data_IF_183157908803
#
_entry.id   IF_183157908803
#
_cell.length_a   1.000
_cell.length_b   1.000
_cell.length_c   1.000
_cell.angle_alpha   90.00
_cell.angle_beta   90.00
_cell.angle_gamma   90.00
#
_symmetry.space_group_name_H-M   'P 1'
#
loop_
_entity.id
_entity.type
_entity.pdbx_description
1 polymer ?
#
# COMPACT_ATOMS: atom_id res chain seq x y z
N UNK A 1 76.75 56.84 7.17
CA UNK A 1 75.80 55.66 7.61
C UNK A 1 75.63 54.85 6.54
N UNK A 2 76.24 53.67 6.42
CA UNK A 2 75.98 52.11 6.81
C UNK A 2 74.94 51.81 5.69
N UNK A 3 74.83 50.82 4.92
CA UNK A 3 75.45 49.46 4.38
C UNK A 3 73.55 48.77 5.00
N UNK A 4 73.30 47.69 4.01
CA UNK A 4 72.57 46.21 4.23
C UNK A 4 71.33 45.93 3.46
N UNK A 5 71.43 44.84 2.26
CA UNK A 5 71.50 43.26 2.49
C UNK A 5 70.60 42.90 3.24
N UNK A 6 69.77 42.28 2.86
CA UNK A 6 69.55 40.73 2.97
C UNK A 6 67.82 39.83 2.45
N UNK A 7 68.39 39.12 1.80
CA UNK A 7 67.42 37.72 1.42
C UNK A 7 66.12 37.86 2.02
N UNK A 8 65.55 37.13 1.05
CA UNK A 8 64.01 36.16 1.32
C UNK A 8 63.66 34.88 0.05
N UNK A 9 64.25 33.78 0.17
CA UNK A 9 64.04 32.61 0.50
C UNK A 9 62.58 31.98 -0.49
N UNK A 10 62.33 30.87 -0.84
CA UNK A 10 61.72 29.53 -0.62
C UNK A 10 60.31 30.02 -1.94
N UNK A 11 59.53 29.25 -1.85
CA UNK A 11 59.48 27.39 -2.11
C UNK A 11 58.79 26.95 -3.43
N UNK A 12 59.37 25.98 -3.49
CA UNK A 12 59.04 24.84 -4.62
C UNK A 12 57.43 24.20 -4.02
N UNK A 13 56.19 24.03 -4.78
CA UNK A 13 54.95 23.27 -4.12
C UNK A 13 54.61 22.13 -5.45
N UNK A 14 55.01 21.13 -4.99
CA UNK A 14 54.52 20.14 -5.44
C UNK A 14 53.03 20.11 -5.17
N UNK A 15 52.52 19.57 -6.40
CA UNK A 15 50.99 19.38 -6.48
C UNK A 15 50.53 18.40 -6.38
N UNK A 16 50.31 17.85 -4.96
CA UNK A 16 49.55 16.17 -5.09
C UNK A 16 48.08 16.22 -5.61
N UNK A 17 48.16 15.55 -6.20
CA UNK A 17 46.57 15.06 -6.71
C UNK A 17 46.11 13.86 -5.73
N UNK A 18 45.36 14.64 -4.64
CA UNK A 18 44.86 13.44 -3.80
C UNK A 18 43.38 12.90 -4.66
N UNK A 19 43.24 11.66 -5.74
CA UNK A 19 42.45 11.34 -5.78
C UNK A 19 41.70 10.39 -4.18
N UNK A 20 40.19 11.17 -3.85
CA UNK A 20 39.68 10.47 -2.73
C UNK A 20 38.90 9.30 -3.15
N UNK A 21 39.50 8.10 -3.09
CA UNK A 21 38.81 6.73 -3.85
C UNK A 21 37.43 6.99 -2.59
N UNK A 22 36.15 7.45 -3.36
CA UNK A 22 35.14 6.45 -2.16
C UNK A 22 34.68 5.48 -2.46
N UNK A 23 35.37 5.02 -0.56
CA UNK A 23 35.33 3.07 -0.95
C UNK A 23 33.67 3.40 -0.52
N UNK A 24 33.19 2.62 -1.70
CA UNK A 24 31.94 1.92 -1.57
C UNK A 24 32.49 0.51 -0.90
N UNK A 25 32.06 1.19 0.19
CA UNK A 25 31.67 -0.12 1.33
C UNK A 25 30.61 -0.95 0.54
N UNK A 26 30.86 -2.49 0.70
CA UNK A 26 29.67 -3.62 0.24
C UNK A 26 29.16 -3.66 1.38
N UNK A 27 27.43 -3.28 1.34
CA UNK A 27 26.87 -3.42 2.53
C UNK A 27 26.69 -5.57 2.84
N UNK A 28 26.95 -5.40 3.99
CA UNK A 28 27.33 -7.34 4.53
C UNK A 28 25.59 -7.34 4.91
N UNK A 29 25.80 -9.17 5.00
CA UNK A 29 24.74 -9.64 5.39
C UNK A 29 24.55 -9.58 6.81
N UNK A 30 23.35 -8.58 7.13
CA UNK A 30 22.59 -8.32 8.20
C UNK A 30 23.45 -7.11 8.77
N UNK A 31 23.98 -6.21 8.00
CA UNK A 31 24.32 -5.11 8.27
C UNK A 31 23.35 -4.13 8.85
N UNK A 32 22.79 -3.36 10.03
CA UNK A 32 21.64 -2.65 10.56
C UNK A 32 21.12 -1.27 9.59
N UNK A 33 22.39 -0.94 9.11
CA UNK A 33 22.46 0.37 7.94
C UNK A 33 22.17 -0.32 6.50
N UNK A 34 22.09 -1.80 6.11
CA UNK A 34 21.79 -1.86 4.62
C UNK A 34 20.41 -1.96 4.49
N UNK A 35 19.73 -1.44 3.15
CA UNK A 35 18.22 -1.33 2.90
C UNK A 35 17.74 -3.06 2.64
N UNK A 36 19.08 -4.16 2.91
CA UNK A 36 18.70 -5.40 2.68
C UNK A 36 19.26 -6.55 3.63
N UNK A 37 18.72 -7.33 4.35
CA UNK A 37 18.98 -8.09 4.99
C UNK A 37 20.08 -9.26 4.69
N UNK A 38 20.09 -9.43 3.89
CA UNK A 38 21.20 -10.07 2.74
C UNK A 38 22.51 -9.32 2.34
N UNK A 39 22.12 -8.01 2.54
CA UNK A 39 23.56 -7.31 1.94
C UNK A 39 22.97 -6.87 0.62
N UNK A 40 24.56 -6.33 0.05
CA UNK A 40 24.27 -6.54 -1.71
C UNK A 40 25.03 -7.19 -1.99
N UNK A 41 25.34 -8.42 -1.82
CA UNK A 41 25.79 -9.65 -2.30
C UNK A 41 27.19 -9.13 -2.72
N UNK A 42 28.25 -9.03 -2.13
CA UNK A 42 29.92 -8.21 -2.31
C UNK A 42 29.61 -7.13 -3.32
N UNK A 43 28.80 -6.52 -3.32
CA UNK A 43 28.72 -5.45 -4.27
C UNK A 43 27.90 -6.33 -5.90
N UNK A 44 27.28 -7.22 -5.92
CA UNK A 44 26.84 -7.63 -6.99
C UNK A 44 25.73 -6.81 -7.24
N UNK A 45 24.92 -7.14 -5.99
CA UNK A 45 23.42 -6.43 -6.37
C UNK A 45 23.14 -5.00 -6.76
N UNK A 46 24.26 -4.44 -6.66
CA UNK A 46 24.24 -2.99 -6.59
C UNK A 46 24.74 -2.80 -7.63
N UNK A 47 25.58 -3.93 -8.53
CA UNK A 47 26.08 -3.34 -9.73
C UNK A 47 25.16 -4.01 -10.83
N UNK A 48 24.22 -4.87 -10.54
CA UNK A 48 23.18 -5.41 -11.25
C UNK A 48 21.82 -4.04 -11.14
N UNK A 49 21.65 -3.39 -9.93
CA UNK A 49 20.83 -2.29 -9.92
C UNK A 49 21.45 -0.71 -10.72
N UNK A 50 22.94 -0.90 -11.18
CA UNK A 50 23.61 0.25 -12.04
C UNK A 50 23.02 -0.62 -13.55
N UNK A 51 23.24 -2.06 -13.49
CA UNK A 51 22.77 -2.23 -15.20
C UNK A 51 21.46 -2.18 -15.37
N UNK A 52 20.48 -1.80 -14.60
CA UNK A 52 19.36 -1.86 -14.37
C UNK A 52 18.35 -3.04 -13.91
N UNK A 53 18.83 -4.17 -13.71
CA UNK A 53 18.24 -4.99 -12.88
C UNK A 53 18.22 -4.70 -11.47
N UNK A 54 16.93 -4.51 -10.58
CA UNK A 54 16.38 -4.26 -8.99
C UNK A 54 16.07 -5.63 -8.68
N UNK A 55 16.74 -6.00 -7.99
CA UNK A 55 15.53 -7.16 -7.02
C UNK A 55 15.21 -6.83 -5.88
N UNK A 56 13.91 -7.24 -5.89
CA UNK A 56 13.05 -7.26 -4.21
C UNK A 56 13.02 -8.53 -4.43
N UNK A 57 13.08 -9.30 -2.41
CA UNK A 57 12.83 -9.80 -1.82
C UNK A 57 12.00 -9.46 -0.23
N UNK A 58 10.56 -9.46 -0.21
CA UNK A 58 10.14 -8.99 0.84
C UNK A 58 9.39 -10.04 1.55
N UNK A 59 8.96 -9.82 2.76
CA UNK A 59 7.89 -10.47 3.50
C UNK A 59 6.95 -9.50 4.68
N UNK A 60 5.91 -9.78 4.54
CA UNK A 60 5.27 -9.24 5.78
C UNK A 60 4.22 -10.38 6.36
N UNK A 61 4.52 -10.74 7.71
CA UNK A 61 3.90 -11.42 8.77
C UNK A 61 3.22 -10.88 9.59
N UNK A 62 1.69 -11.24 9.93
CA UNK A 62 0.85 -10.72 10.98
C UNK A 62 0.68 -11.88 11.51
N UNK A 63 0.22 -11.36 12.97
CA UNK A 63 -0.19 -12.41 14.37
C UNK A 63 -1.32 -11.34 14.60
N UNK A 64 -2.77 -11.92 14.81
CA UNK A 64 -3.87 -11.55 15.76
C UNK A 64 -4.08 -12.52 16.84
N UNK A 65 -4.49 -12.09 17.70
CA UNK A 65 -4.87 -12.91 19.25
C UNK A 65 -6.15 -12.02 19.42
N UNK A 66 -7.40 -12.80 19.22
CA UNK A 66 -8.24 -12.40 19.87
C UNK A 66 -8.35 -11.89 21.65
N UNK A 67 -8.13 -10.94 22.36
CA UNK A 67 -7.91 -10.50 23.76
C UNK A 67 -9.29 -10.85 24.53
N UNK A 68 -10.42 -10.32 23.82
CA UNK A 68 -11.92 -9.83 24.50
C UNK A 68 -12.54 -10.04 23.67
N UNK A 69 -13.61 -10.38 23.58
CA UNK A 69 -15.10 -10.43 23.20
C UNK A 69 -16.55 -10.68 24.52
N UNK A 70 -17.51 -9.59 23.66
CA UNK A 70 -18.73 -9.48 24.39
C UNK A 70 -19.55 -10.88 24.98
N UNK A 71 -19.66 -11.58 24.09
CA UNK A 71 -20.58 -12.56 23.54
C UNK A 71 -19.54 -13.67 24.01
N UNK A 72 -18.50 -14.07 23.25
CA UNK A 72 -17.76 -15.53 23.49
C UNK A 72 -16.42 -14.90 23.87
N UNK A 73 -15.77 -15.73 24.42
CA UNK A 73 -14.78 -16.42 25.17
C UNK A 73 -13.15 -17.28 24.94
N UNK A 74 -13.38 -17.23 23.71
CA UNK A 74 -12.62 -18.24 23.16
C UNK A 74 -11.14 -17.18 22.89
N UNK A 75 -9.83 -17.06 23.11
CA UNK A 75 -9.28 -16.62 22.61
C UNK A 75 -8.06 -16.81 21.55
N UNK A 76 -8.82 -17.32 20.61
CA UNK A 76 -7.92 -17.60 19.30
C UNK A 76 -6.79 -17.19 18.93
N UNK A 77 -5.35 -17.41 18.47
CA UNK A 77 -4.51 -17.33 17.83
C UNK A 77 -4.33 -17.47 15.91
N UNK A 78 -4.39 -16.66 15.49
CA UNK A 78 -3.83 -17.05 13.84
C UNK A 78 -2.59 -16.06 13.18
N UNK A 79 -2.18 -16.65 12.40
CA UNK A 79 -1.25 -16.19 12.04
C UNK A 79 -1.22 -15.95 10.39
N UNK A 80 -0.48 -15.05 9.82
CA UNK A 80 -0.55 -15.25 8.03
C UNK A 80 0.28 -14.10 7.52
N UNK A 81 0.74 -14.21 6.66
CA UNK A 81 2.33 -13.97 5.80
C UNK A 81 1.98 -13.59 4.47
N UNK A 82 2.84 -12.89 3.69
CA UNK A 82 3.53 -12.63 2.37
C UNK A 82 4.89 -12.63 2.40
N UNK A 83 5.28 -13.48 0.95
CA UNK A 83 6.31 -13.03 0.43
C UNK A 83 6.42 -12.67 -0.81
N UNK A 84 6.87 -11.37 -1.16
CA UNK A 84 7.08 -10.98 -2.15
C UNK A 84 8.36 -10.91 -3.34
N UNK A 85 7.84 -11.45 -4.49
CA UNK A 85 9.58 -11.43 -5.03
C UNK A 85 9.80 -10.48 -6.32
N UNK A 86 10.06 -9.78 -6.69
CA UNK A 86 10.18 -8.42 -7.45
C UNK A 86 11.27 -8.36 -8.26
N UNK A 87 11.55 -7.80 -9.71
CA UNK A 87 12.74 -7.76 -10.28
C UNK A 87 11.63 -6.44 -10.97
N UNK A 88 12.32 -5.04 -10.93
CA UNK A 88 12.41 -4.26 -11.57
C UNK A 88 13.47 -3.65 -12.65
N UNK A 89 12.79 -3.45 -14.07
CA UNK A 89 13.84 -3.16 -14.97
C UNK A 89 13.81 -1.93 -15.60
N UNK A 90 14.71 -1.15 -15.55
CA UNK A 90 15.14 -0.22 -16.17
C UNK A 90 15.45 -0.66 -17.65
N UNK A 91 14.37 -0.82 -18.68
CA UNK A 91 14.72 -1.02 -20.35
C UNK A 91 15.78 0.19 -20.56
N UNK A 92 15.46 1.45 -20.18
CA UNK A 92 16.56 2.66 -20.83
C UNK A 92 18.29 1.97 -20.81
N UNK A 93 18.28 1.63 -19.42
CA UNK A 93 19.83 0.87 -19.07
C UNK A 93 19.86 -0.15 -20.06
N UNK A 94 18.44 -1.40 -19.93
CA UNK A 94 18.98 -2.58 -20.78
C UNK A 94 19.05 -2.86 -21.90
N UNK A 95 18.17 -2.39 -22.64
CA UNK A 95 17.58 -2.05 -23.88
C UNK A 95 17.97 -1.25 -24.82
N UNK A 96 18.41 0.57 -23.94
CA UNK A 96 18.49 1.34 -24.56
C UNK A 96 16.84 2.18 -25.01
N UNK A 97 16.10 1.86 -24.11
CA UNK A 97 14.65 1.82 -24.58
C UNK A 97 14.21 3.16 -23.61
N UNK A 98 14.55 4.23 -24.35
CA UNK A 98 14.42 5.70 -23.37
C UNK A 98 13.05 5.67 -22.57
N UNK A 99 12.72 6.35 -21.59
CA UNK A 99 11.65 6.29 -20.62
C UNK A 99 11.09 5.15 -20.52
N UNK A 100 11.60 4.00 -20.21
CA UNK A 100 10.59 2.83 -20.52
C UNK A 100 11.14 2.11 -19.08
N UNK A 101 10.42 1.18 -18.59
CA UNK A 101 10.45 0.75 -17.45
C UNK A 101 9.37 -0.87 -17.85
N UNK A 102 9.78 -1.69 -16.62
CA UNK A 102 8.65 -3.23 -16.41
C UNK A 102 9.09 -3.99 -15.13
N UNK A 103 8.15 -4.17 -14.76
CA UNK A 103 7.94 -4.83 -13.28
C UNK A 103 7.57 -6.69 -13.53
N UNK A 104 8.27 -7.36 -13.11
CA UNK A 104 7.42 -9.03 -12.56
C UNK A 104 7.40 -8.70 -11.10
N UNK A 105 6.60 -9.19 -10.40
CA UNK A 105 6.19 -9.95 -9.36
C UNK A 105 5.49 -10.43 -9.01
N UNK A 106 5.99 -11.63 -7.91
CA UNK A 106 5.23 -12.57 -8.31
C UNK A 106 4.86 -12.71 -6.29
N UNK A 107 4.18 -12.98 -5.43
CA UNK A 107 3.58 -13.09 -4.01
C UNK A 107 3.24 -14.51 -3.85
N UNK A 108 3.41 -14.71 -2.62
CA UNK A 108 3.12 -15.89 -2.11
C UNK A 108 2.20 -15.83 -0.81
N UNK A 109 1.08 -16.33 -0.62
CA UNK A 109 0.07 -16.05 0.74
C UNK A 109 0.33 -17.18 1.83
N UNK A 110 0.58 -17.08 2.73
CA UNK A 110 -0.04 -18.29 3.85
C UNK A 110 -0.88 -17.98 4.83
N UNK A 111 -1.21 -19.14 5.62
CA UNK A 111 -2.19 -18.68 6.85
C UNK A 111 -3.23 -18.66 7.11
N UNK A 112 -3.84 -18.39 8.43
CA UNK A 112 -5.02 -18.10 8.34
C UNK A 112 -5.29 -17.11 9.15
N UNK A 113 -6.47 -16.59 9.25
CA UNK A 113 -7.37 -15.28 9.70
C UNK A 113 -8.11 -15.22 10.53
N UNK A 114 -7.51 -14.72 11.91
CA UNK A 114 -8.60 -14.93 12.83
C UNK A 114 -10.31 -14.59 12.64
N UNK A 115 -10.52 -13.40 11.72
CA UNK A 115 -11.39 -12.72 11.51
C UNK A 115 -12.70 -14.08 10.47
N UNK A 116 -11.94 -15.07 10.24
CA UNK A 116 -12.33 -16.04 9.85
C UNK A 116 -12.63 -17.41 10.70
N UNK A 117 -11.57 -17.59 11.47
CA UNK A 117 -11.69 -18.66 12.52
C UNK A 117 -12.23 -18.30 14.03
N UNK A 118 -12.55 -17.40 13.97
CA UNK A 118 -13.18 -16.63 15.62
C UNK A 118 -14.25 -16.54 15.22
N UNK A 119 -15.17 -17.14 16.27
CA UNK A 119 -16.99 -17.06 16.06
C UNK A 119 -16.79 -15.51 16.71
N UNK A 120 -16.21 -15.12 17.31
CA UNK A 120 -16.41 -13.49 17.65
C UNK A 120 -16.18 -12.36 16.54
N UNK A 121 -15.41 -13.31 15.60
CA UNK A 121 -14.97 -12.16 14.36
C UNK A 121 -16.48 -12.74 13.53
N UNK A 122 -17.24 -13.74 13.46
CA UNK A 122 -18.35 -13.85 12.63
C UNK A 122 -18.96 -12.78 11.56
N UNK A 123 -18.66 -13.48 10.22
CA UNK A 123 -19.39 -12.04 9.77
C UNK A 123 -18.54 -10.78 9.34
N UNK A 124 -16.99 -10.81 10.49
CA UNK A 124 -16.57 -9.40 10.22
C UNK A 124 -16.03 -8.41 8.57
N UNK A 125 -16.28 -7.04 8.00
CA UNK A 125 -16.58 -6.58 6.86
C UNK A 125 -15.25 -6.98 6.51
N UNK A 126 -14.17 -5.85 7.43
CA UNK A 126 -12.81 -5.98 8.01
C UNK A 126 -12.03 -7.09 7.83
N UNK A 127 -10.85 -6.90 7.86
CA UNK A 127 -9.70 -7.89 8.53
C UNK A 127 -9.21 -7.40 9.46
N UNK A 128 -8.67 -7.92 10.30
CA UNK A 128 -7.53 -8.37 11.37
C UNK A 128 -6.36 -8.74 11.13
N UNK A 129 -6.13 -9.46 10.06
CA UNK A 129 -4.95 -9.53 9.20
C UNK A 129 -4.51 -8.66 7.67
N UNK A 130 -4.59 -7.59 7.10
CA UNK A 130 -4.91 -7.75 6.24
C UNK A 130 -3.84 -8.49 4.85
N UNK A 131 -2.89 -8.54 5.35
CA UNK A 131 -1.81 -9.80 4.68
C UNK A 131 -2.62 -10.98 4.22
N UNK A 132 -3.91 -11.50 4.80
CA UNK A 132 -4.85 -12.71 4.27
C UNK A 132 -5.69 -12.41 3.09
N UNK A 133 -5.83 -12.99 2.28
CA UNK A 133 -7.14 -13.34 1.96
C UNK A 133 -6.21 -13.96 -0.08
N UNK A 134 -7.29 -13.57 -0.71
CA UNK A 134 -7.32 -13.87 -2.25
C UNK A 134 -6.49 -15.07 -2.54
N UNK A 135 -6.94 -16.36 -1.78
CA UNK A 135 -6.62 -17.97 -1.75
C UNK A 135 -5.37 -18.63 -1.51
N UNK A 136 -4.35 -18.00 -0.63
CA UNK A 136 -3.24 -18.41 0.38
C UNK A 136 -2.64 -19.29 -0.49
N UNK A 137 -1.68 -18.52 -1.76
CA UNK A 137 -1.43 -18.88 -2.77
C UNK A 137 -0.36 -18.34 -3.92
N UNK A 138 0.91 -18.86 -4.77
CA UNK A 138 1.32 -18.31 -5.57
C UNK A 138 0.58 -17.70 -6.45
N UNK A 139 0.83 -16.06 -6.71
CA UNK A 139 0.19 -14.92 -7.87
C UNK A 139 1.14 -14.48 -8.52
N UNK A 140 0.94 -14.52 -9.91
CA UNK A 140 1.51 -13.28 -10.54
C UNK A 140 0.86 -12.21 -10.33
N UNK A 141 1.76 -11.43 -9.10
CA UNK A 141 1.31 -9.75 -8.89
C UNK A 141 1.67 -8.51 -9.47
N UNK A 142 2.40 -8.63 -10.66
CA UNK A 142 2.68 -7.74 -11.15
C UNK A 142 3.79 -8.56 -12.30
N UNK A 143 2.76 -7.95 -13.78
CA UNK A 143 3.86 -8.50 -15.18
C UNK A 143 3.25 -7.03 -16.25
N UNK A 144 4.14 -5.99 -15.89
CA UNK A 144 3.75 -4.73 -16.58
C UNK A 144 5.06 -3.68 -17.32
N UNK A 145 4.74 -3.31 -18.20
CA UNK A 145 5.17 -2.72 -19.64
C UNK A 145 5.15 -1.17 -18.91
N UNK A 146 5.92 0.03 -18.83
CA UNK A 146 5.48 1.69 -18.57
C UNK A 146 6.27 1.96 -19.06
N UNK A 147 6.02 3.13 -19.97
CA UNK A 147 6.63 4.40 -20.79
C UNK A 147 6.13 5.22 -20.98
N UNK A 148 7.04 6.71 -20.57
CA UNK A 148 7.09 7.95 -20.39
C UNK A 148 7.08 8.60 -22.13
N UNK A 149 5.94 9.65 -22.12
CA UNK A 149 6.26 10.44 -23.06
C UNK A 149 6.14 11.70 -23.30
N UNK A 150 6.23 12.79 -24.16
CA UNK A 150 5.87 14.23 -24.21
C UNK A 150 6.90 14.72 -22.51
N UNK A 151 8.42 14.48 -22.84
CA UNK A 151 8.97 14.90 -22.04
C UNK A 151 8.70 14.57 -20.17
N UNK A 152 8.13 13.65 -20.32
CA UNK A 152 7.99 12.67 -19.24
C UNK A 152 6.37 12.92 -18.38
N UNK A 153 5.42 14.09 -19.61
CA UNK A 153 4.31 14.24 -18.83
C UNK A 153 2.99 13.48 -19.09
N UNK A 154 3.41 12.17 -20.08
CA UNK A 154 2.63 11.35 -20.34
C UNK A 154 2.99 9.60 -19.95
N UNK A 155 2.31 9.33 -18.99
CA UNK A 155 3.00 7.91 -18.79
C UNK A 155 1.91 6.59 -19.34
N UNK A 156 1.99 5.66 -19.86
CA UNK A 156 1.27 4.94 -20.38
C UNK A 156 1.81 3.33 -20.28
N UNK A 157 1.41 2.73 -19.13
CA UNK A 157 1.38 1.60 -18.52
C UNK A 157 0.46 0.43 -18.82
N UNK A 158 0.73 -0.70 -19.35
CA UNK A 158 0.13 -1.85 -19.89
C UNK A 158 0.97 -3.13 -19.14
N UNK A 159 -0.12 -3.97 -18.73
CA UNK A 159 0.23 -5.71 -18.47
C UNK A 159 -0.70 -5.86 -17.19
N UNK A 160 -0.27 -6.68 -16.69
CA UNK A 160 -1.18 -7.27 -15.64
C UNK A 160 -0.56 -6.53 -14.06
N UNK A 161 -1.57 -6.03 -13.55
CA UNK A 161 -1.56 -5.47 -11.92
C UNK A 161 -3.12 -4.70 -11.49
N UNK A 162 -3.32 -4.67 -10.23
CA UNK A 162 -4.38 -4.81 -9.69
C UNK A 162 -4.55 -3.03 -9.56
N UNK A 163 -5.96 -2.44 -9.28
CA UNK A 163 -6.22 -1.36 -9.79
C UNK A 163 -5.76 0.03 -8.63
N UNK A 164 -5.57 -0.82 -7.22
CA UNK A 164 -5.23 0.05 -6.22
C UNK A 164 -3.97 0.00 -6.54
N UNK A 165 -2.90 -0.36 -6.98
CA UNK A 165 -1.50 0.33 -7.65
C UNK A 165 -1.89 1.58 -8.16
N UNK A 166 -2.60 2.03 -8.95
CA UNK A 166 -2.31 3.64 -9.67
C UNK A 166 -3.39 4.24 -8.63
N UNK A 167 -4.49 3.52 -8.71
CA UNK A 167 -5.93 4.12 -7.84
C UNK A 167 -6.10 3.54 -6.76
N UNK A 168 -6.84 5.41 -5.63
CA UNK A 168 -7.21 5.21 -5.30
C UNK A 168 -6.11 4.56 -3.75
N UNK A 169 -4.80 4.65 -4.11
CA UNK A 169 -3.70 4.38 -3.18
C UNK A 169 -3.69 4.74 -2.07
N UNK A 170 -3.02 4.13 -0.87
CA UNK A 170 -3.19 4.23 0.22
C UNK A 170 -2.29 3.36 1.22
N UNK A 171 -1.27 3.98 2.07
CA UNK A 171 -0.60 3.22 3.10
C UNK A 171 -1.30 2.22 3.50
N UNK A 172 0.11 1.16 3.95
CA UNK A 172 -0.26 -0.03 4.28
C UNK A 172 -0.10 -0.77 5.54
N UNK A 173 0.67 0.66 6.61
CA UNK A 173 1.25 0.14 8.00
C UNK A 173 0.21 -0.25 9.01
N UNK A 174 -0.47 -0.24 8.86
CA UNK A 174 -1.80 -0.95 9.60
C UNK A 174 -1.80 -2.44 9.55
N UNK A 175 -2.38 -3.36 10.45
CA UNK A 175 -2.63 -4.00 10.24
C UNK A 175 -4.45 -4.47 9.75
N UNK A 176 -4.81 -3.93 10.21
CA UNK A 176 -6.61 -3.63 9.92
C UNK A 176 -6.40 -3.25 8.48
N UNK A 177 -7.78 -3.96 8.03
CA UNK A 177 -7.71 -4.01 6.51
C UNK A 177 -8.83 -2.43 6.22
N UNK A 178 -9.63 -2.02 7.31
CA UNK A 178 -9.98 -0.92 6.68
C UNK A 178 -9.04 -0.03 7.46
N UNK A 179 -7.68 0.14 7.55
CA UNK A 179 -6.77 1.43 7.60
C UNK A 179 -5.55 0.66 6.67
N UNK A 180 -5.42 -0.29 5.54
CA UNK A 180 -4.65 -0.54 5.03
C UNK A 180 -5.36 -0.41 3.15
N UNK A 181 -3.77 0.41 2.22
CA UNK A 181 -4.45 0.24 0.84
C UNK A 181 -5.57 0.98 0.58
N UNK A 182 -6.09 0.64 -0.57
CA UNK A 182 -7.29 0.94 -1.62
C UNK A 182 -8.70 0.21 -1.36
N UNK A 183 -8.85 1.36 -0.43
CA UNK A 183 -10.48 1.31 0.15
C UNK A 183 -11.57 0.75 -0.52
N UNK A 184 -11.52 1.18 -1.65
CA UNK A 184 -12.78 0.65 -2.70
C UNK A 184 -12.45 -0.52 -3.34
N UNK A 185 -11.06 -0.97 -2.89
CA UNK A 185 -11.13 -2.67 -3.22
C UNK A 185 -11.51 -3.35 -2.15
N UNK A 186 -11.37 -3.33 -1.29
CA UNK A 186 -12.05 -4.06 0.21
C UNK A 186 -13.69 -3.81 0.22
N UNK A 187 -14.15 -2.57 -0.36
CA UNK A 187 -15.79 -2.69 -0.09
C UNK A 187 -16.22 -3.13 -1.87
N UNK A 188 -15.60 -3.29 -2.52
CA UNK A 188 -16.37 -3.54 -3.96
C UNK A 188 -15.06 -4.42 -4.50
N UNK A 189 -14.71 -5.19 -3.57
CA UNK A 189 -13.67 -6.38 -3.31
C UNK A 189 -14.41 -7.68 -4.23
N UNK A 190 -15.55 -7.45 -4.71
CA UNK A 190 -16.23 -8.92 -5.94
C UNK A 190 -15.75 -8.17 -7.34
N UNK A 191 -15.54 -7.02 -7.24
CA UNK A 191 -15.32 -6.88 -8.81
C UNK A 191 -14.15 -5.96 -9.10
N UNK A 192 -13.46 -4.85 -8.12
CA UNK A 192 -12.17 -4.74 -8.59
C UNK A 192 -11.15 -4.92 -6.83
N UNK A 193 -10.23 -5.49 -7.66
CA UNK A 193 -8.89 -6.54 -7.22
C UNK A 193 -7.68 -5.74 -6.94
N UNK A 194 -7.23 -5.66 -5.52
CA UNK A 194 -6.37 -4.67 -4.69
C UNK A 194 -4.90 -6.29 -5.15
N UNK A 195 -3.30 -5.62 -5.48
CA UNK A 195 -2.52 -6.72 -4.68
C UNK A 195 -3.42 -7.90 -3.74
N UNK A 196 -3.17 -8.84 -3.56
CA UNK A 196 -2.03 -9.41 -4.52
C UNK A 196 -2.69 -10.10 -6.06
N UNK A 197 -3.60 -9.94 -6.47
CA UNK A 197 -4.74 -10.02 -7.40
C UNK A 197 -4.08 -9.11 -8.53
N UNK A 198 -3.66 -9.95 -9.85
CA UNK A 198 -3.59 -9.25 -11.16
C UNK A 198 -4.48 -9.42 -12.41
N UNK A 199 -5.15 -8.15 -13.02
CA UNK A 199 -6.08 -8.30 -14.12
C UNK A 199 -5.23 -7.83 -15.21
N UNK A 200 -5.86 -8.02 -16.93
CA UNK A 200 -5.17 -7.43 -18.17
C UNK A 200 -5.24 -6.01 -17.44
N UNK A 201 -4.54 -5.27 -17.98
CA UNK A 201 -4.92 -3.41 -17.61
C UNK A 201 -3.87 -2.64 -18.36
N UNK A 202 -5.07 -1.29 -18.79
CA UNK A 202 -4.25 -0.75 -19.07
C UNK A 202 -4.06 0.96 -18.42
N UNK A 203 -3.34 1.94 -18.29
CA UNK A 203 -3.47 3.02 -17.65
C UNK A 203 -2.92 4.21 -18.19
N UNK A 204 -3.34 5.30 -18.29
CA UNK A 204 -2.76 6.42 -18.75
C UNK A 204 -2.57 7.24 -17.72
N UNK A 205 -1.35 7.93 -17.52
CA UNK A 205 -1.44 9.31 -16.44
C UNK A 205 -1.28 10.66 -17.38
N UNK A 206 -1.15 11.66 -16.98
CA UNK A 206 -0.78 12.46 -17.65
C UNK A 206 -0.99 13.91 -16.22
N UNK A 207 0.58 14.36 -16.47
CA UNK A 207 0.91 15.10 -15.55
C UNK A 207 0.91 16.53 -15.47
N UNK A 208 -0.22 17.64 -15.64
CA UNK A 208 -0.80 18.55 -15.62
C UNK A 208 0.18 19.89 -15.02
N UNK A 209 0.67 19.48 -14.15
CA UNK A 209 1.82 20.27 -13.09
C UNK A 209 2.78 18.85 -12.42
N UNK A 210 3.69 19.48 -12.17
CA UNK A 210 4.98 18.66 -11.09
C UNK A 210 4.35 17.83 -10.24
N UNK A 211 3.39 18.55 -9.36
CA UNK A 211 2.18 18.04 -8.48
C UNK A 211 1.43 17.76 -8.65
N UNK A 212 0.37 17.81 -9.84
CA UNK A 212 -0.75 17.66 -10.14
C UNK A 212 -0.56 16.54 -11.48
N UNK A 213 -1.31 15.37 -11.22
CA UNK A 213 -1.66 15.01 -12.64
C UNK A 213 -3.64 14.14 -12.27
N UNK A 214 -3.85 13.79 -13.45
CA UNK A 214 -4.92 12.61 -13.66
C UNK A 214 -4.36 11.99 -14.47
N UNK A 215 -5.48 10.21 -14.17
CA UNK A 215 -5.33 9.59 -15.12
C UNK A 215 -6.62 8.47 -14.88
N UNK A 216 -6.70 7.51 -16.24
CA UNK A 216 -7.77 6.95 -16.54
C UNK A 216 -6.90 5.55 -16.51
N UNK A 217 -8.12 4.77 -15.81
CA UNK A 217 -7.25 3.44 -16.73
C UNK A 217 -8.27 2.08 -17.14
N UNK A 218 -8.04 1.08 -17.57
CA UNK A 218 -9.45 -0.10 -18.05
C UNK A 218 -8.68 -1.44 -17.37
N UNK A 219 -8.85 -1.97 -16.86
CA UNK A 219 -9.07 -3.38 -16.28
C UNK A 219 -10.06 -4.14 -16.54
N UNK A 220 -9.43 -5.22 -16.87
CA UNK A 220 -10.16 -6.79 -17.19
C UNK A 220 -10.85 -6.87 -15.71
N UNK A 221 -12.55 -7.13 -15.95
CA UNK A 221 -12.81 -7.63 -14.65
C UNK A 221 -13.38 -9.18 -14.92
N UNK A 222 -12.40 -10.28 -14.54
CA UNK A 222 -12.32 -11.78 -14.24
C UNK A 222 -12.00 -12.24 -13.36
N UNK A 223 -13.35 -12.72 -12.64
CA UNK A 223 -13.69 -13.35 -11.72
C UNK A 223 -12.87 -14.91 -11.46
N UNK A 224 -12.26 -15.36 -12.82
CA UNK A 224 -11.59 -16.47 -12.70
C UNK A 224 -9.89 -16.04 -12.01
N UNK A 225 -9.90 -14.36 -12.00
CA UNK A 225 -8.49 -14.37 -11.40
C UNK A 225 -8.37 -14.63 -9.84
N UNK A 226 -9.92 -14.40 -9.33
CA UNK A 226 -9.81 -15.03 -7.72
C UNK A 226 -9.57 -16.56 -7.64
N UNK A 227 -9.68 -17.11 -8.14
CA UNK A 227 -9.63 -18.24 -8.11
C UNK A 227 -8.17 -19.32 -7.70
N UNK A 228 -7.52 -19.93 -6.59
CA UNK A 228 -6.45 -20.39 -6.34
C UNK A 228 -5.83 -21.02 -7.21
N UNK A 229 -6.05 -21.88 -7.96
CA UNK A 229 -5.84 -22.37 -9.02
C UNK A 229 -5.56 -21.41 -10.47
N UNK A 230 -5.87 -20.40 -10.58
CA UNK A 230 -5.38 -19.22 -11.33
C UNK A 230 -4.58 -18.00 -10.99
N UNK A 231 -3.78 -18.24 -10.10
CA UNK A 231 -2.89 -17.19 -9.58
C UNK A 231 -1.55 -17.14 -10.76
N UNK A 232 -1.62 -17.69 -11.70
CA UNK A 232 -0.81 -17.38 -12.20
C UNK A 232 -2.11 -16.92 -14.42
N UNK A 233 -2.77 -16.76 -14.36
CA UNK A 233 -4.39 -16.74 -15.21
C UNK A 233 -3.61 -15.49 -16.33
N UNK A 234 -2.93 -15.84 -17.54
CA UNK A 234 -3.07 -15.33 -18.80
C UNK A 234 -4.14 -15.29 -19.71
N UNK A 235 -5.20 -15.87 -19.68
CA UNK A 235 -5.97 -15.78 -20.54
C UNK A 235 -7.01 -14.67 -20.12
N UNK A 236 -8.09 -13.98 -20.69
CA UNK A 236 -9.00 -13.25 -20.78
C UNK A 236 -10.66 -14.32 -20.68
N UNK A 237 -10.42 -15.84 -20.60
CA UNK A 237 -11.56 -16.37 -20.57
C UNK A 237 -11.45 -16.16 -18.91
N UNK A 238 -13.77 -16.24 -19.18
CA UNK A 238 -14.43 -15.93 -18.02
C UNK A 238 -14.46 -14.49 -17.73
N UNK A 239 -13.68 -13.05 -18.57
CA UNK A 239 -13.78 -12.03 -18.57
C UNK A 239 -15.47 -11.53 -18.86
N UNK A 240 -15.80 -10.87 -18.05
CA UNK A 240 -17.39 -10.51 -17.91
C UNK A 240 -17.16 -8.58 -17.95
N UNK A 241 -16.29 -8.01 -18.37
CA UNK A 241 -16.55 -6.42 -18.28
C UNK A 241 -14.88 -6.18 -18.11
N UNK A 242 -15.14 -4.70 -18.07
CA UNK A 242 -14.22 -3.63 -17.43
C UNK A 242 -14.28 -2.69 -16.67
N UNK A 243 -13.07 -2.95 -15.48
CA UNK A 243 -13.86 -1.50 -14.73
C UNK A 243 -12.63 -0.26 -14.85
N UNK A 244 -13.45 0.35 -14.84
CA UNK A 244 -12.78 1.82 -15.75
C UNK A 244 -12.40 3.24 -14.25
N UNK A 245 -11.77 3.19 -13.65
CA UNK A 245 -11.60 4.18 -12.84
C UNK A 245 -10.78 5.80 -13.37
N UNK A 246 -11.25 6.65 -12.85
CA UNK A 246 -10.87 7.80 -12.75
C UNK A 246 -10.24 8.68 -12.06
N UNK A 247 -9.21 9.28 -11.85
CA UNK A 247 -8.67 10.34 -10.72
C UNK A 247 -7.42 10.77 -10.86
N UNK A 248 -7.85 12.28 -10.35
CA UNK A 248 -6.84 13.19 -10.11
C UNK A 248 -6.19 13.44 -9.10
N UNK A 249 -5.01 13.80 -8.96
CA UNK A 249 -4.03 13.74 -7.48
C UNK A 249 -3.44 14.97 -7.47
N UNK A 250 -3.69 15.56 -6.32
CA UNK A 250 -2.33 16.78 -6.09
C UNK A 250 -1.61 16.51 -4.96
N UNK A 251 -0.52 16.94 -5.06
CA UNK A 251 0.64 16.43 -4.31
C UNK A 251 1.76 17.58 -3.67
N UNK A 252 0.81 18.74 -3.12
CA UNK A 252 1.49 19.65 -2.63
C UNK A 252 2.57 19.75 -2.06
N UNK A 253 3.25 21.14 -1.23
CA UNK A 253 3.89 21.64 -0.34
C UNK A 253 3.40 22.30 0.11
N UNK A 254 2.73 21.93 1.64
CA UNK A 254 1.44 23.46 2.39
C UNK A 254 2.87 24.03 3.62
N UNK A 255 2.31 25.24 3.84
CA UNK A 255 2.75 26.10 4.41
C UNK A 255 4.05 26.40 4.18
N UNK A 256 4.91 27.06 5.25
CA UNK A 256 6.21 27.82 5.41
C UNK A 256 7.29 26.54 5.15
N UNK A 257 6.80 25.44 5.98
CA UNK A 257 7.37 24.40 5.94
C UNK A 257 7.88 23.43 5.10
N UNK A 258 7.07 23.82 4.05
CA UNK A 258 6.39 22.95 2.45
C UNK A 258 6.50 21.38 2.68
N UNK A 259 5.54 20.95 3.99
CA UNK A 259 5.05 19.96 4.49
C UNK A 259 4.01 19.20 3.53
N UNK A 260 4.61 17.87 3.07
CA UNK A 260 3.51 16.55 2.33
C UNK A 260 2.23 16.81 2.28
N UNK A 261 1.57 17.27 1.43
CA UNK A 261 0.11 16.90 1.18
C UNK A 261 0.62 15.96 -0.04
N UNK A 262 -0.98 15.24 0.00
CA UNK A 262 -1.57 14.25 -1.39
C UNK A 262 -3.30 13.93 -0.84
N UNK A 263 -3.79 14.78 -1.94
CA UNK A 263 -4.79 14.89 -2.13
C UNK A 263 -5.54 13.95 -3.56
N UNK A 264 -6.43 12.64 -3.44
CA UNK A 264 -6.85 11.88 -4.66
C UNK A 264 -8.51 12.08 -4.36
N UNK A 265 -8.69 12.44 -5.50
CA UNK A 265 -11.12 12.44 -6.10
C UNK A 265 -10.61 11.20 -7.26
N UNK A 266 -11.16 10.54 -7.07
CA UNK A 266 -11.65 9.55 -8.33
C UNK A 266 -12.72 9.12 -8.49
N UNK A 267 -12.86 8.28 -9.21
CA UNK A 267 -14.84 7.88 -9.61
C UNK A 267 -14.16 6.54 -10.52
N UNK A 268 -15.11 5.24 -10.06
CA UNK A 268 -14.92 4.47 -10.99
C UNK A 268 -16.40 3.71 -11.60
N UNK A 269 -16.82 3.32 -12.59
CA UNK A 269 -17.50 2.83 -13.42
C UNK A 269 -17.19 0.95 -13.96
N UNK A 270 -18.27 0.08 -13.17
CA UNK A 270 -17.71 -1.20 -14.13
C UNK A 270 -18.68 -1.23 -15.05
N UNK A 271 -18.47 -2.14 -15.94
CA UNK A 271 -19.30 -2.97 -17.30
C UNK A 271 -19.74 -4.00 -16.84
N UNK A 272 -19.13 -4.53 -15.81
CA UNK A 272 -19.55 -5.81 -15.73
C UNK A 272 -21.05 -5.51 -14.83
N UNK A 273 -21.99 -7.12 -15.45
CA UNK A 273 -23.68 -6.90 -14.65
C UNK A 273 -22.99 -7.46 -12.89
N UNK A 274 -24.08 -6.18 -12.51
CA UNK A 274 -24.13 -6.47 -10.98
C UNK A 274 -25.98 -6.86 -10.98
N UNK A 275 -25.85 -7.53 -9.33
CA UNK A 275 -27.73 -7.95 -9.95
C UNK A 275 -28.04 -6.74 -8.92
N UNK A 276 -29.06 -6.23 -8.87
CA UNK A 276 -29.41 -5.14 -8.34
C UNK A 276 -30.46 -6.03 -7.07
N UNK A 277 -30.01 -5.24 -5.96
CA UNK A 277 -30.11 -5.55 -4.67
C UNK A 277 -31.83 -5.63 -3.91
N UNK A 278 -32.72 -4.60 -4.61
CA UNK A 278 -34.23 -4.21 -4.71
C UNK A 278 -34.93 -5.16 -5.68
N UNK A 279 -34.34 -5.87 -6.51
CA UNK A 279 -34.65 -6.40 -8.08
C UNK A 279 -34.09 -7.48 -7.95
N UNK A 280 -33.87 -8.70 -7.38
CA UNK A 280 -32.59 -9.65 -8.27
C UNK A 280 -32.60 -10.12 -9.47
N UNK A 281 -34.07 -10.31 -10.25
CA UNK A 281 -34.36 -10.59 -11.43
C UNK A 281 -33.44 -9.33 -12.55
N UNK A 282 -32.97 -8.62 -11.93
CA UNK A 282 -32.51 -7.21 -12.76
C UNK A 282 -30.75 -7.32 -12.57
N UNK A 283 -30.61 -6.39 -13.62
CA UNK A 283 -28.83 -6.64 -13.39
C UNK A 283 -28.66 -4.39 -13.68
N UNK A 284 -27.72 -4.39 -13.08
CA UNK A 284 -26.86 -2.75 -13.00
C UNK A 284 -25.79 -3.04 -13.23
N UNK A 285 -24.92 -1.68 -12.66
CA UNK A 285 -23.77 -1.37 -13.08
C UNK A 285 -23.12 -0.74 -11.85
N UNK A 286 -21.64 -1.75 -11.17
CA UNK A 286 -21.42 -0.92 -10.01
C UNK A 286 -20.61 0.34 -10.51
N UNK A 287 -20.46 1.49 -9.47
CA UNK A 287 -19.96 2.62 -9.74
C UNK A 287 -19.87 3.57 -8.30
N UNK A 288 -18.59 4.35 -8.40
CA UNK A 288 -18.98 4.83 -6.76
C UNK A 288 -17.26 5.94 -7.00
N UNK A 289 -17.40 6.78 -5.78
CA UNK A 289 -16.57 7.88 -6.52
C UNK A 289 -15.89 7.58 -4.58
N UNK A 290 -14.45 8.27 -4.29
CA UNK A 290 -13.82 8.45 -3.91
C UNK A 290 -13.34 9.48 -3.21
N UNK A 291 -12.43 9.58 -2.02
CA UNK A 291 -11.48 10.93 -1.55
C UNK A 291 -10.24 10.84 -0.88
N UNK A 292 -9.34 10.94 -1.23
CA UNK A 292 -7.91 10.48 -0.45
C UNK A 292 -7.56 11.54 0.11
N UNK A 293 -7.44 12.31 1.37
CA UNK A 293 -6.14 13.45 1.79
C UNK A 293 -5.58 12.90 2.38
N UNK A 294 -3.74 13.38 2.75
CA UNK A 294 -3.36 12.95 3.56
C UNK A 294 -2.06 14.44 3.67
N UNK A 295 -1.95 15.06 4.89
CA UNK A 295 -0.87 15.79 5.25
C UNK A 295 -0.55 15.46 6.39
N UNK A 296 0.90 16.27 6.01
CA UNK A 296 2.11 16.10 6.93
C UNK A 296 1.87 17.29 7.90
N UNK A 297 1.09 17.74 9.26
CA UNK A 297 0.64 18.67 9.57
C UNK A 297 1.81 19.35 10.55
N UNK A 298 2.84 18.76 10.96
CA UNK A 298 3.70 19.61 11.48
C UNK A 298 5.08 18.59 11.19
N UNK A 299 6.45 19.44 11.59
CA UNK A 299 7.67 18.70 11.36
C UNK A 299 8.13 18.83 12.91
N UNK A 300 8.70 18.17 13.06
CA UNK A 300 9.71 17.59 14.53
C UNK A 300 11.08 18.47 15.05
N UNK A 301 11.00 19.75 15.54
CA UNK A 301 12.43 20.72 15.14
C UNK A 301 12.45 20.72 14.62
N UNK A 302 12.08 21.23 13.27
CA UNK A 302 12.59 21.38 11.98
C UNK A 302 13.10 20.22 11.04
N UNK A 303 12.86 19.50 11.56
CA UNK A 303 13.18 17.67 10.38
C UNK A 303 12.19 17.29 9.41
N UNK A 304 11.77 17.60 8.71
CA UNK A 304 10.52 17.60 7.66
C UNK A 304 10.47 15.80 7.67
N UNK A 305 11.55 15.00 7.73
CA UNK A 305 11.28 13.58 7.59
C UNK A 305 10.42 13.18 9.10
N UNK A 306 10.18 13.79 10.15
CA UNK A 306 9.49 13.68 11.11
C UNK A 306 8.39 14.55 11.42
N UNK A 307 7.59 14.12 12.84
CA UNK A 307 6.32 14.87 12.87
C UNK A 307 5.14 13.96 12.62
N UNK A 308 3.55 14.80 12.72
CA UNK A 308 2.79 14.41 13.00
C UNK A 308 2.16 14.04 11.45
N UNK A 309 1.63 13.28 10.64
CA UNK A 309 0.75 13.62 9.60
C UNK A 309 -1.01 12.84 9.87
N UNK A 310 -1.82 13.60 9.55
CA UNK A 310 -3.14 13.23 9.27
C UNK A 310 -3.77 12.62 7.83
N UNK A 311 -4.50 11.48 7.85
CA UNK A 311 -5.19 10.95 7.09
C UNK A 311 -7.24 10.68 7.04
N UNK A 312 -7.35 11.11 5.56
CA UNK A 312 -8.77 10.58 5.67
C UNK A 312 -9.07 10.13 4.48
N UNK A 313 -9.84 9.23 4.40
CA UNK A 313 -10.33 8.04 3.08
C UNK A 313 -11.85 7.97 3.89
N UNK A 314 -12.64 8.28 2.10
CA UNK A 314 -14.00 8.50 2.43
C UNK A 314 -14.02 8.10 0.93
N UNK A 315 -15.55 6.76 0.84
CA UNK A 315 -15.52 5.90 -0.39
C UNK A 315 -17.22 6.07 0.07
N UNK A 316 -17.79 6.42 -1.48
CA UNK A 316 -19.43 6.30 -1.37
C UNK A 316 -19.67 5.67 -2.97
N UNK A 317 -20.80 4.11 -2.61
CA UNK A 317 -20.90 3.70 -3.77
C UNK A 317 -22.38 2.96 -4.24
N UNK A 318 -22.30 3.04 -5.17
CA UNK A 318 -24.35 2.87 -6.14
C UNK A 318 -24.79 1.86 -4.91
N UNK A 319 -25.84 2.32 -4.03
CA UNK A 319 -26.84 1.50 -3.18
C UNK A 319 -27.69 1.11 -4.31
N UNK A 320 -28.01 0.94 -5.74
CA UNK A 320 -28.97 0.08 -6.40
C UNK A 320 -27.78 -1.43 -6.27
N UNK A 321 -26.39 -1.79 -6.46
CA UNK A 321 -25.45 -2.82 -6.66
C UNK A 321 -24.63 -3.22 -5.37
N UNK A 322 -24.19 -2.14 -4.80
CA UNK A 322 -23.34 -2.26 -3.42
C UNK A 322 -23.74 -2.75 -2.13
N UNK A 323 -23.51 -3.47 -1.29
CA UNK A 323 -23.73 -4.09 -0.23
C UNK A 323 -23.60 -3.06 0.87
N UNK A 324 -21.99 -2.58 0.80
CA UNK A 324 -21.39 -1.22 1.32
C UNK A 324 -21.60 -0.22 0.53
N UNK A 325 -22.52 0.73 1.21
CA UNK A 325 -22.90 2.53 0.89
C UNK A 325 -22.08 2.87 0.83
N UNK A 326 -21.23 3.47 1.82
CA UNK A 326 -20.19 3.83 2.09
C UNK A 326 -18.93 3.57 3.50
N UNK A 327 -18.08 4.33 2.99
CA UNK A 327 -17.19 3.86 4.23
C UNK A 327 -16.32 5.38 4.19
N UNK A 328 -16.01 5.31 5.66
CA UNK A 328 -14.63 6.77 6.00
C UNK A 328 -13.75 5.64 6.80
N UNK A 329 -12.56 5.98 6.73
CA UNK A 329 -11.43 6.08 7.71
C UNK A 329 -10.70 7.62 8.14
N UNK A 330 -10.42 7.64 9.11
CA UNK A 330 -9.34 8.99 9.67
C UNK A 330 -8.33 8.56 10.64
N UNK A 331 -7.25 8.79 10.36
CA UNK A 331 -6.22 8.71 11.29
C UNK A 331 -5.15 9.51 11.28
N UNK A 332 -3.85 9.83 12.25
CA UNK A 332 -2.94 10.10 12.96
C UNK A 332 -1.39 8.56 12.59
N UNK A 333 -0.54 9.49 12.01
CA UNK A 333 0.67 8.66 12.25
C UNK A 333 1.90 9.96 12.76
N UNK A 334 2.52 9.63 14.02
CA UNK A 334 3.61 10.57 14.13
C UNK A 334 4.76 10.00 13.86
N UNK A 335 5.73 10.12 12.80
CA UNK A 335 6.78 9.72 12.83
C UNK A 335 8.15 10.10 13.89
N UNK A 336 8.75 9.56 14.73
CA UNK A 336 10.06 10.03 15.41
C UNK A 336 9.79 10.89 16.11
N UNK A 337 8.50 10.53 17.36
CA UNK A 337 7.91 11.17 18.00
C UNK A 337 9.40 11.08 19.46
N UNK A 338 10.20 10.05 19.30
CA UNK A 338 11.17 10.39 20.75
C UNK A 338 12.86 10.32 19.56
N UNK A 339 13.61 11.24 20.43
CA UNK A 339 14.76 11.82 19.70
C UNK A 339 15.49 10.47 19.90
N UNK A 340 15.39 9.44 20.84
CA UNK A 340 16.48 8.40 21.01
C UNK A 340 15.55 7.58 19.61
N UNK A 341 14.27 7.85 19.17
CA UNK A 341 13.59 6.69 18.02
C UNK A 341 13.44 7.16 16.60
N UNK A 342 14.61 7.91 16.20
CA UNK A 342 13.96 9.18 15.41
C UNK A 342 13.18 8.59 14.06
N UNK A 343 13.30 7.33 13.47
CA UNK A 343 12.84 6.01 12.45
C UNK A 343 11.38 5.53 12.85
N UNK A 344 11.41 5.21 14.64
CA UNK A 344 9.82 4.85 14.62
C UNK A 344 9.20 5.56 14.28
N UNK A 345 7.20 4.83 14.31
CA UNK A 345 6.30 5.51 14.38
C UNK A 345 5.17 5.14 15.24
N UNK A 346 4.38 5.58 15.78
CA UNK A 346 3.31 5.78 16.21
C UNK A 346 1.89 6.11 15.36
N UNK A 347 0.60 5.19 15.41
CA UNK A 347 -0.32 5.03 14.32
C UNK A 347 -1.53 5.34 15.32
N UNK A 348 -2.51 6.17 15.22
CA UNK A 348 -3.95 5.75 15.69
C UNK A 348 -5.02 6.16 14.09
N UNK A 349 -5.55 5.00 14.07
CA UNK A 349 -6.84 4.90 13.22
C UNK A 349 -7.95 4.35 13.43
N UNK A 350 -8.90 4.51 12.71
CA UNK A 350 -10.75 4.86 12.72
C UNK A 350 -11.50 4.50 11.69
N UNK A 351 -11.77 3.69 11.66
CA UNK A 351 -13.00 3.58 10.33
C UNK A 351 -14.23 2.95 10.61
N UNK A 352 -15.37 3.73 9.94
CA UNK A 352 -16.72 3.41 9.61
C UNK A 352 -17.35 2.72 8.35
N UNK A 353 -17.57 1.28 8.25
CA UNK A 353 -17.81 0.69 7.19
C UNK A 353 -19.66 0.83 7.63
N UNK A 354 -20.11 1.39 6.59
CA UNK A 354 -21.69 1.08 6.44
C UNK A 354 -22.25 0.44 5.49
N UNK A 355 -23.28 -0.25 5.56
CA UNK A 355 -23.93 -1.05 4.77
C UNK A 355 -25.33 -0.37 4.55
N UNK A 356 -25.53 -0.52 3.49
CA UNK A 356 -26.60 0.27 2.47
C UNK A 356 -27.82 -0.22 2.78
N UNK A 357 -28.56 0.72 2.99
CA UNK A 357 -29.76 0.45 3.82
C UNK A 357 -30.92 -0.43 2.82
N UNK A 358 -30.58 -0.55 2.08
CA UNK A 358 -31.41 -1.31 0.94
C UNK A 358 -32.03 -3.06 0.79
N UNK A 359 -29.97 -3.22 1.51
CA UNK A 359 -29.77 -4.84 2.11
C UNK A 359 -30.61 -5.20 3.14
N UNK A 360 -30.90 -3.96 3.75
CA UNK A 360 -31.92 -4.27 5.06
C UNK A 360 -33.16 -4.78 5.02
N UNK A 361 -33.89 -4.02 3.44
CA UNK A 361 -35.06 -4.66 3.47
C UNK A 361 -35.71 -5.63 3.20
N UNK A 362 -34.12 -7.01 2.83
CA UNK A 362 -34.70 -8.28 2.71
C UNK A 362 -33.60 -9.29 3.34
N UNK A 363 -33.82 -8.23 4.62
CA UNK A 363 -32.69 -9.11 5.33
C UNK A 363 -33.35 -9.13 6.81
N UNK A 364 -33.70 -10.46 7.48
CA UNK A 364 -33.83 -10.84 8.80
C UNK A 364 -33.54 -10.18 9.77
N UNK A 365 -32.08 -10.61 10.06
CA UNK A 365 -31.05 -9.86 10.75
C UNK A 365 -30.52 -8.36 10.14
N UNK A 366 -30.53 -7.04 10.92
CA UNK A 366 -30.64 -6.28 10.21
C UNK A 366 -29.18 -5.25 10.57
N UNK A 367 -28.34 -4.97 9.39
CA UNK A 367 -26.68 -4.69 9.13
C UNK A 367 -26.91 -3.04 9.45
N UNK A 368 -25.88 -2.30 10.21
CA UNK A 368 -25.87 -0.67 10.05
C UNK A 368 -24.68 -0.74 9.71
N UNK A 369 -23.79 -0.61 11.06
CA UNK A 369 -22.52 -0.13 10.60
C UNK A 369 -21.44 -0.86 11.52
N UNK A 370 -20.55 -1.33 10.86
CA UNK A 370 -19.33 -1.67 11.69
C UNK A 370 -18.04 -0.49 11.78
N UNK A 371 -17.47 -0.79 13.06
CA UNK A 371 -16.64 0.18 13.37
C UNK A 371 -14.96 -0.36 13.31
N UNK A 372 -13.96 -0.18 13.07
CA UNK A 372 -12.42 -0.41 13.35
C UNK A 372 -11.99 0.68 13.56
N UNK A 373 -11.02 0.24 14.98
CA UNK A 373 -10.00 1.31 15.34
C UNK A 373 -8.88 0.17 15.65
N UNK A 374 -7.77 1.34 14.91
CA UNK A 374 -6.62 0.54 15.55
C UNK A 374 -5.45 1.61 16.30
N UNK A 375 -4.50 1.34 16.88
CA UNK A 375 -3.55 1.41 17.55
C UNK A 375 -2.13 1.27 17.54
N UNK A 376 -0.92 1.42 16.61
CA UNK A 376 0.72 0.88 16.98
C UNK A 376 1.50 1.58 17.00
N UNK A 377 2.59 0.92 17.58
CA UNK A 377 3.91 1.61 17.60
C UNK A 377 5.14 0.58 16.69
N UNK A 378 5.38 1.20 16.08
CA UNK A 378 6.22 0.52 15.25
C UNK A 378 8.12 0.99 15.41
N UNK A 379 8.76 0.01 15.50
CA UNK A 379 9.71 -0.38 16.00
C UNK A 379 10.55 -0.42 14.40
N UNK A 380 11.25 0.35 14.05
CA UNK A 380 12.66 0.86 12.86
C UNK A 380 13.68 -0.14 13.61
N UNK A 381 13.77 -1.60 13.65
CA UNK A 381 14.81 -2.02 14.08
C UNK A 381 16.40 -1.92 13.00
N UNK A 382 15.80 -2.01 12.36
CA UNK A 382 17.28 -2.03 11.39
C UNK A 382 16.33 -1.36 9.82
N UNK A 383 17.53 -0.87 8.57
CA UNK A 383 16.93 -0.34 7.44
C UNK A 383 16.03 -1.27 6.73
N UNK A 384 15.95 -2.71 7.11
CA UNK A 384 15.06 -4.01 6.44
C UNK A 384 14.52 -4.46 7.58
N UNK A 385 14.12 -3.92 8.59
CA UNK A 385 13.09 -4.97 9.63
C UNK A 385 12.31 -3.90 10.65
N UNK A 386 11.08 -3.82 10.22
CA UNK A 386 10.42 -3.43 11.17
C UNK A 386 9.31 -3.84 12.05
N UNK A 387 9.02 -4.08 12.90
CA UNK A 387 8.14 -4.78 13.67
C UNK A 387 6.99 -3.68 14.96
N UNK A 388 5.72 -4.20 13.97
CA UNK A 388 4.45 -2.73 14.76
C UNK A 388 3.66 -3.68 15.19
N UNK A 389 3.73 -4.45 17.10
CA UNK A 389 2.88 -4.47 17.98
C UNK A 389 1.84 -3.47 17.74
N UNK A 390 0.47 -4.27 17.89
CA UNK A 390 -0.99 -3.34 17.67
C UNK A 390 -1.90 -3.75 18.17
N UNK A 391 -2.85 -2.74 19.00
CA UNK A 391 -4.14 -3.50 19.16
C UNK A 391 -5.39 -2.70 18.40
N UNK A 392 -6.24 -3.70 18.04
CA UNK A 392 -7.20 -3.41 17.44
C UNK A 392 -8.49 -3.32 18.16
N UNK A 393 -9.78 -2.10 17.71
CA UNK A 393 -10.70 -2.55 18.22
C UNK A 393 -12.24 -2.78 17.46
N UNK A 394 -12.44 -4.33 17.10
CA UNK A 394 -13.71 -3.89 16.32
C UNK A 394 -14.74 -3.97 16.83
N UNK A 395 -16.00 -3.06 16.55
CA UNK A 395 -17.46 -2.90 17.23
C UNK A 395 -18.44 -3.28 16.70
N UNK A 396 -19.46 -3.82 16.85
CA UNK A 396 -20.37 -4.25 15.73
C UNK A 396 -19.88 -5.36 14.56
N UNK A 397 -19.01 -6.33 14.77
CA UNK A 397 -19.00 -6.92 13.67
C UNK A 397 -19.88 -7.66 13.54
N UNK A 398 -19.59 -7.62 11.59
CA UNK A 398 -20.64 -7.93 10.76
C UNK A 398 -21.41 -6.42 10.64
N UNK A 399 -21.53 -5.57 11.11
CA UNK A 399 -22.61 -4.37 11.51
C UNK A 399 -23.64 -4.46 12.00
N UNK A 400 -23.89 -6.01 12.55
CA UNK A 400 -24.95 -6.13 13.46
C UNK A 400 -24.75 -4.89 14.59
N UNK A 401 -26.31 -4.68 14.44
CA UNK A 401 -26.89 -3.67 15.71
C UNK A 401 -26.53 -4.14 16.98
N UNK A 402 -26.63 -5.34 17.29
CA UNK A 402 -26.47 -5.68 18.74
C UNK A 402 -25.15 -7.32 18.79
N UNK A 403 -24.19 -6.88 17.16
CA UNK A 403 -23.11 -7.60 16.75
C UNK A 403 -22.30 -7.37 18.10
N UNK A 404 -21.09 -8.46 18.05
CA UNK A 404 -20.15 -8.86 19.00
C UNK A 404 -19.04 -7.18 18.94
N UNK A 405 -18.50 -7.01 19.82
CA UNK A 405 -17.31 -6.30 20.12
C UNK A 405 -15.69 -7.20 20.67
N UNK A 406 -14.65 -7.28 19.56
CA UNK A 406 -13.64 -7.59 19.73
C UNK A 406 -12.58 -7.05 20.20
N UNK A 407 -11.47 -6.53 21.29
CA UNK A 407 -10.53 -6.35 21.29
C UNK A 407 -9.29 -7.21 20.81
N UNK A 408 -8.54 -7.11 19.98
CA UNK A 408 -7.41 -7.97 19.11
C UNK A 408 -5.92 -7.52 19.44
N UNK A 409 -5.19 -8.30 20.06
CA UNK A 409 -3.86 -7.72 20.09
C UNK A 409 -3.12 -8.28 18.29
N UNK A 410 -2.40 -7.17 17.88
CA UNK A 410 -1.67 -7.47 16.42
C UNK A 410 0.13 -6.77 16.55
N UNK A 411 0.46 -7.85 16.09
CA UNK A 411 1.70 -8.06 15.81
C UNK A 411 2.44 -8.04 14.14
N UNK A 412 2.55 -7.06 13.33
CA UNK A 412 2.55 -6.59 12.08
C UNK A 412 4.46 -6.85 11.69
N UNK A 413 4.98 -7.71 10.86
CA UNK A 413 6.81 -7.36 10.73
C UNK A 413 6.71 -7.25 9.56
N UNK A 414 7.49 -6.78 8.97
CA UNK A 414 7.76 -6.50 7.91
C UNK A 414 9.32 -6.16 7.34
N UNK A 415 9.83 -6.93 6.32
CA UNK A 415 11.44 -7.45 6.03
C UNK A 415 11.88 -7.08 4.57
N UNK A 416 13.26 -6.57 4.62
CA UNK A 416 13.34 -6.64 2.68
C UNK A 416 15.03 -7.72 3.09
N UNK A 417 14.79 -8.78 2.75
CA UNK A 417 15.82 -9.53 2.15
C UNK A 417 16.95 -9.26 1.42
#
# INVERSE_FOLDING_TARGET
MKRLRRNFNYAIGLISLSCMSQMIFAAGAFDPQSSWMLGDWNGQRTALQKQGYDFSFGYTGELANLWDSKYHSSHGTEYADQFALGTHFDLNKILGWQDTEAQVTITERNGRSLSQTSDALNGHLSSTQEVWGRGQTWRLTDLWIKKKFLDQRLDVKVGRFGEGEDFNTFDCDFQNLALCGSQVGNWVGDQWYNWPVSQWAARVKYNLQPDLYAQVGVYEYNPENLKRSKGWNLSTDGSQGSIIPVEVVWQPKVGTEKLSGEYRLGYYYSTADATEINNPSNTGHKQGVWVVAKQQLTSHQGDAKRGLSGFINLTVHDSGTNTVGNMQNIGLVYKGLLDARPQDDIGVGFARISINDDVNAHQIVQQNEEYDAEVYYGVHATNWLTIRPNIQYVRHVGAYKDGENALVGGLKLVTAF
#
